data_IF_279856946923
#
_entry.id   IF_279856946923
#
_cell.length_a   1.000
_cell.length_b   1.000
_cell.length_c   1.000
_cell.angle_alpha   90.00
_cell.angle_beta   90.00
_cell.angle_gamma   90.00
#
_symmetry.space_group_name_H-M   'P 1'
#
loop_
_entity.id
_entity.type
_entity.pdbx_description
1 polymer ?
#
# COMPACT_ATOMS: atom_id res chain seq x y z
N UNK A 1 20.85 -6.16 4.29
CA UNK A 1 20.00 -5.71 5.11
C UNK A 1 19.78 -6.30 6.19
N UNK A 2 19.56 -6.34 7.06
CA UNK A 2 19.20 -6.55 9.15
C UNK A 2 17.98 -7.30 9.02
N UNK A 3 18.25 -8.10 9.89
CA UNK A 3 16.85 -9.18 9.36
C UNK A 3 15.36 -8.19 10.20
N UNK A 4 15.90 -6.74 11.19
CA UNK A 4 14.50 -5.84 11.31
C UNK A 4 14.14 -5.27 9.95
N UNK A 5 14.76 -4.98 9.03
CA UNK A 5 14.51 -4.49 7.83
C UNK A 5 14.05 -5.55 6.88
N UNK A 6 13.98 -6.42 6.99
CA UNK A 6 13.60 -7.70 6.61
C UNK A 6 12.16 -7.66 6.46
N UNK A 7 11.97 -8.02 8.06
CA UNK A 7 10.48 -8.21 8.83
C UNK A 7 9.30 -6.55 8.41
N UNK A 8 10.21 -5.67 8.39
CA UNK A 8 9.18 -4.53 8.02
C UNK A 8 8.93 -4.19 6.75
N UNK A 9 9.82 -4.58 5.94
CA UNK A 9 9.66 -4.73 4.22
C UNK A 9 8.68 -5.71 3.45
N UNK A 10 8.32 -7.24 4.71
CA UNK A 10 7.36 -8.11 4.23
C UNK A 10 6.18 -7.26 4.95
N UNK A 11 5.97 -6.71 6.18
CA UNK A 11 5.04 -6.16 7.20
C UNK A 11 4.21 -4.99 5.84
N UNK A 12 5.20 -4.20 5.20
CA UNK A 12 4.49 -3.11 4.63
C UNK A 12 3.86 -4.14 3.32
N UNK A 13 4.73 -4.86 2.58
CA UNK A 13 4.09 -5.30 1.53
C UNK A 13 2.57 -6.17 1.54
N UNK A 14 2.39 -6.96 2.97
CA UNK A 14 1.42 -7.48 2.79
C UNK A 14 0.55 -5.92 3.83
N UNK A 15 0.74 -5.25 4.14
CA UNK A 15 -0.24 -4.23 4.63
C UNK A 15 -0.56 -3.11 3.01
N UNK A 16 0.47 -3.13 2.52
CA UNK A 16 -0.11 -2.06 0.88
C UNK A 16 -0.98 -3.37 -0.02
N UNK A 17 -0.65 -4.55 0.09
CA UNK A 17 -1.29 -5.75 -0.91
C UNK A 17 -2.96 -5.46 -0.07
N UNK A 18 -2.90 -5.80 1.01
CA UNK A 18 -4.41 -6.05 1.53
C UNK A 18 -5.04 -4.23 1.56
N UNK A 19 -4.27 -3.06 1.35
CA UNK A 19 -4.90 -2.02 1.25
C UNK A 19 -5.30 -1.86 -0.41
N UNK A 20 -4.82 -2.18 -1.12
CA UNK A 20 -4.83 -2.52 -2.67
C UNK A 20 -6.40 -3.46 -2.61
N UNK A 21 -6.14 -4.46 -2.49
CA UNK A 21 -7.17 -5.99 -2.20
C UNK A 21 -8.65 -5.29 -2.32
N UNK A 22 -8.66 -4.36 -0.30
CA UNK A 22 -9.75 -3.98 -0.27
C UNK A 22 -10.16 -2.66 -0.88
N UNK A 23 -9.57 -2.38 -1.60
CA UNK A 23 -9.83 -0.81 -2.38
C UNK A 23 -10.49 -1.88 -3.68
N UNK A 24 -9.98 -2.48 -4.57
CA UNK A 24 -10.64 -3.40 -5.64
C UNK A 24 -11.64 -3.98 -5.31
N UNK A 25 -12.05 -4.52 -4.41
CA UNK A 25 -13.34 -4.74 -3.39
C UNK A 25 -13.98 -3.98 -3.37
N UNK A 26 -13.62 -2.79 -3.17
CA UNK A 26 -14.90 -1.70 -2.52
C UNK A 26 -15.17 -0.78 -3.92
N UNK A 27 -14.07 -0.91 -5.33
CA UNK A 27 -14.93 0.20 -6.37
C UNK A 27 -15.30 -0.98 -7.11
N UNK A 28 -15.10 -2.66 -7.08
CA UNK A 28 -15.87 -3.40 -7.65
C UNK A 28 -17.50 -3.11 -6.80
N UNK A 29 -17.56 -3.46 -6.14
CA UNK A 29 -19.19 -3.29 -5.13
C UNK A 29 -19.47 -1.97 -5.50
N UNK A 30 -19.08 -0.86 -5.31
CA UNK A 30 -19.39 0.46 -5.98
C UNK A 30 -20.21 0.80 -7.29
N UNK A 31 -19.04 0.25 -8.13
CA UNK A 31 -19.66 0.23 -9.02
C UNK A 31 -20.50 -0.75 -9.82
N UNK A 32 -19.96 -1.78 -9.31
CA UNK A 32 -20.92 -3.18 -9.63
C UNK A 32 -22.74 -3.07 -9.14
N UNK A 33 -22.64 -2.38 -7.93
CA UNK A 33 -24.09 -2.14 -7.37
C UNK A 33 -24.63 -0.93 -7.82
N UNK A 34 -23.99 0.19 -8.43
CA UNK A 34 -24.33 1.85 -8.11
C UNK A 34 -24.96 1.42 -10.06
N UNK A 35 -24.05 0.89 -11.12
CA UNK A 35 -24.25 0.81 -12.42
C UNK A 35 -24.96 -0.64 -12.52
N UNK A 36 -26.05 -0.59 -12.08
CA UNK A 36 -26.77 -1.73 -12.24
C UNK A 36 -26.78 -2.37 -14.03
N UNK A 37 -26.65 -1.42 -14.70
CA UNK A 37 -26.17 -1.90 -16.12
C UNK A 37 -24.93 -2.37 -16.34
N UNK A 38 -24.22 -2.24 -14.82
CA UNK A 38 -22.80 -2.98 -15.65
C UNK A 38 -23.06 -4.60 -14.86
N UNK A 39 -23.66 -4.75 -14.09
CA UNK A 39 -23.61 -6.29 -13.92
C UNK A 39 -23.72 -7.32 -15.20
N UNK A 40 -24.62 -6.77 -16.26
CA UNK A 40 -24.42 -7.55 -17.72
C UNK A 40 -22.47 -7.23 -18.53
N UNK A 41 -22.28 -6.08 -18.05
CA UNK A 41 -20.75 -5.49 -18.66
C UNK A 41 -19.36 -6.19 -18.09
N UNK A 42 -19.60 -6.64 -16.38
CA UNK A 42 -18.49 -7.39 -15.99
C UNK A 42 -19.05 -9.27 -16.10
N UNK A 43 -17.98 -9.52 -17.38
CA UNK A 43 -17.97 -10.75 -17.29
C UNK A 43 -16.70 -11.26 -16.44
N UNK A 44 -17.19 -12.37 -15.20
CA UNK A 44 -16.65 -12.89 -13.98
C UNK A 44 -15.04 -13.24 -14.84
N UNK A 45 -15.14 -13.43 -15.65
CA UNK A 45 -13.63 -13.83 -16.75
C UNK A 45 -12.93 -12.34 -16.68
N UNK A 46 -13.68 -11.41 -17.05
CA UNK A 46 -12.70 -9.89 -17.27
C UNK A 46 -12.85 -9.39 -15.67
N UNK A 47 -13.62 -9.62 -15.23
CA UNK A 47 -13.15 -8.95 -13.27
C UNK A 47 -11.92 -10.16 -13.18
N UNK A 48 -11.46 -11.49 -13.33
CA UNK A 48 -10.47 -12.12 -13.08
C UNK A 48 -9.52 -11.63 -13.48
N UNK A 49 -9.05 -11.45 -14.46
CA UNK A 49 -8.13 -10.92 -15.62
C UNK A 49 -7.41 -9.40 -15.09
N UNK A 50 -8.12 -8.59 -14.85
CA UNK A 50 -8.17 -7.77 -14.54
C UNK A 50 -7.52 -7.48 -13.24
N UNK A 51 -7.85 -8.33 -12.11
CA UNK A 51 -7.14 -8.79 -10.99
C UNK A 51 -5.90 -8.88 -10.81
N UNK A 52 -5.46 -9.99 -11.96
CA UNK A 52 -4.53 -11.14 -12.38
C UNK A 52 -3.79 -9.48 -12.52
N UNK A 53 -3.64 -8.84 -12.99
CA UNK A 53 -2.52 -7.57 -14.14
C UNK A 53 -2.81 -6.64 -13.03
N UNK A 54 -3.65 -6.38 -11.92
CA UNK A 54 -3.37 -5.84 -11.11
C UNK A 54 -2.50 -6.24 -10.07
N UNK A 55 -2.24 -7.02 -9.80
CA UNK A 55 -1.85 -7.97 -8.49
C UNK A 55 -0.32 -7.82 -9.84
N UNK A 56 -0.07 -8.15 -10.88
CA UNK A 56 1.18 -7.97 -11.57
C UNK A 56 1.63 -6.48 -11.78
N UNK A 57 0.92 -5.64 -11.43
CA UNK A 57 1.37 -4.26 -11.86
C UNK A 57 1.69 -3.57 -10.38
N UNK A 58 1.09 -3.71 -9.76
CA UNK A 58 1.36 -3.69 -8.01
C UNK A 58 2.92 -4.79 -7.89
N UNK A 59 3.30 -6.08 -7.86
CA UNK A 59 4.46 -6.44 -7.90
C UNK A 59 5.62 -5.21 -8.51
N UNK A 60 5.34 -4.92 -9.71
CA UNK A 60 6.40 -4.43 -10.72
C UNK A 60 6.58 -2.98 -9.77
N UNK A 61 5.76 -1.98 -9.70
CA UNK A 61 5.48 -1.04 -9.04
C UNK A 61 6.28 -0.81 -7.70
N UNK A 62 5.83 -2.20 -6.63
CA UNK A 62 6.55 -2.36 -5.19
C UNK A 62 8.25 -2.73 -5.18
N UNK A 63 8.12 -3.35 -6.56
CA UNK A 63 9.72 -3.47 -6.43
C UNK A 63 10.90 -2.21 -6.32
N UNK A 64 10.01 -1.44 -8.05
CA UNK A 64 11.02 0.11 -8.25
C UNK A 64 10.51 0.99 -7.32
N UNK A 65 9.58 0.78 -6.45
CA UNK A 65 9.11 1.78 -5.87
C UNK A 65 10.16 1.88 -4.39
N UNK A 66 10.51 2.88 -4.12
CA UNK A 66 11.77 2.72 -3.08
C UNK A 66 11.05 3.28 -1.48
N UNK A 67 10.04 2.32 -1.39
CA UNK A 67 8.97 2.59 0.01
C UNK A 67 9.88 2.50 1.66
N UNK A 68 10.59 1.87 1.49
CA UNK A 68 11.22 1.27 2.14
C UNK A 68 12.30 1.95 3.35
N UNK A 69 12.19 3.30 3.78
CA UNK A 69 12.75 4.45 3.91
C UNK A 69 11.78 4.69 5.30
N UNK A 70 11.80 4.14 6.42
CA UNK A 70 11.41 4.59 7.68
C UNK A 70 10.22 4.38 7.94
N UNK A 71 8.88 3.81 7.66
CA UNK A 71 7.34 3.91 8.00
C UNK A 71 7.51 4.37 9.65
N UNK A 72 8.00 3.97 10.59
CA UNK A 72 7.45 4.62 11.78
C UNK A 72 7.87 6.44 12.00
N UNK A 73 8.85 6.78 11.57
CA UNK A 73 9.65 8.40 11.49
C UNK A 73 8.46 9.03 10.64
N UNK A 74 7.53 8.87 9.46
CA UNK A 74 6.96 9.42 8.60
C UNK A 74 6.23 9.93 9.36
N UNK A 75 5.67 11.25 8.70
CA UNK A 75 4.25 12.41 9.18
C UNK A 75 3.73 11.93 8.17
N UNK A 76 2.17 12.24 8.21
CA UNK A 76 1.05 11.82 7.75
C UNK A 76 1.13 12.54 6.53
N UNK A 77 1.36 13.41 6.11
CA UNK A 77 1.22 14.18 4.55
C UNK A 77 2.84 13.78 4.01
N UNK A 78 3.74 13.02 4.47
CA UNK A 78 4.77 12.16 3.59
C UNK A 78 3.89 11.05 3.25
N UNK A 79 3.16 9.86 3.90
CA UNK A 79 2.18 9.12 3.62
C UNK A 79 1.50 9.30 2.51
N UNK A 80 0.87 10.56 2.44
CA UNK A 80 -0.20 10.77 1.72
C UNK A 80 0.83 11.02 0.45
N UNK A 81 1.84 12.14 0.37
CA UNK A 81 2.63 12.12 -0.97
C UNK A 81 2.85 10.91 -1.57
N UNK A 82 3.53 10.04 -0.89
CA UNK A 82 3.99 8.65 -0.72
C UNK A 82 2.90 8.19 -2.10
N UNK A 83 1.83 7.67 -1.27
CA UNK A 83 0.75 7.51 -1.90
C UNK A 83 0.40 7.92 -3.47
N UNK A 84 0.15 9.16 -3.25
CA UNK A 84 -0.31 9.47 -4.82
C UNK A 84 1.14 9.06 -5.57
N UNK A 85 1.98 9.41 -4.79
CA UNK A 85 3.03 8.75 -6.04
C UNK A 85 3.19 7.64 -6.62
N UNK A 86 2.70 6.63 -5.07
CA UNK A 86 2.70 4.97 -6.00
C UNK A 86 1.36 4.56 -6.96
N UNK A 87 0.44 5.48 -6.51
CA UNK A 87 -1.09 4.82 -6.90
C UNK A 87 -0.72 5.49 -8.74
N UNK A 88 -0.18 7.02 -8.35
CA UNK A 88 0.25 7.21 -9.91
C UNK A 88 1.41 6.21 -10.93
N UNK A 89 2.39 6.11 -10.28
CA UNK A 89 3.09 4.45 -11.21
C UNK A 89 1.94 3.52 -11.68
N UNK A 90 1.05 2.97 -10.01
CA UNK A 90 0.41 1.75 -10.53
C UNK A 90 -0.38 1.69 -11.41
N UNK A 91 -1.41 2.78 -11.39
CA UNK A 91 -2.21 3.22 -12.66
C UNK A 91 -1.58 3.62 -13.71
N UNK A 92 -0.41 3.63 -14.32
CA UNK A 92 0.58 3.55 -15.42
C UNK A 92 0.93 2.56 -16.11
N UNK A 93 1.04 1.54 -14.80
CA UNK A 93 1.76 -0.03 -15.16
C UNK A 93 0.58 -0.72 -15.38
N UNK A 94 -0.38 -0.41 -14.91
CA UNK A 94 -1.52 -1.53 -14.85
C UNK A 94 -2.29 -0.90 -16.49
N UNK A 95 -2.61 0.30 -16.73
CA UNK A 95 -2.65 0.74 -17.82
C UNK A 95 -1.60 0.35 -19.30
N UNK A 96 -0.46 -0.05 -18.75
CA UNK A 96 0.54 -0.78 -20.30
C UNK A 96 -0.02 -2.22 -20.30
N UNK A 97 -0.04 -2.62 -19.05
CA UNK A 97 -0.55 -4.17 -18.98
C UNK A 97 -1.87 -4.62 -19.62
N UNK A 98 -3.27 -3.72 -19.96
CA UNK A 98 -4.30 -3.35 -20.43
C UNK A 98 -4.04 -3.44 -21.63
N UNK A 99 -3.30 -2.85 -22.14
CA UNK A 99 -2.80 -2.05 -23.70
C UNK A 99 -2.10 -3.34 -24.58
N UNK A 100 -1.12 -3.56 -23.44
CA UNK A 100 -0.47 -4.78 -24.22
C UNK A 100 -1.28 -6.29 -24.18
N UNK A 101 -2.38 -6.35 -23.27
CA UNK A 101 -2.64 -7.72 -23.23
C UNK A 101 -3.95 -7.50 -23.90
N UNK A 102 -4.49 -6.07 -24.48
CA UNK A 102 -5.59 -6.34 -25.66
C UNK A 102 -7.15 -6.58 -24.77
N UNK A 103 -7.14 -6.42 -23.11
CA UNK A 103 -8.03 -6.84 -23.27
C UNK A 103 -8.88 -5.91 -23.23
N UNK A 104 -10.60 -6.20 -23.42
CA UNK A 104 -11.34 -4.83 -23.46
C UNK A 104 -11.58 -4.15 -22.73
N UNK A 105 -11.29 -3.03 -22.83
CA UNK A 105 -11.44 -1.75 -21.96
C UNK A 105 -12.72 -1.12 -21.32
N UNK A 106 -14.19 -1.49 -22.03
CA UNK A 106 -15.28 -1.04 -21.60
C UNK A 106 -15.53 -1.45 -20.30
N UNK A 107 -15.59 -2.47 -19.35
CA UNK A 107 -16.03 -2.28 -17.94
C UNK A 107 -14.34 -1.98 -17.02
N UNK A 108 -13.54 -2.01 -17.87
CA UNK A 108 -12.03 -1.78 -17.25
C UNK A 108 -11.99 -0.28 -16.79
N UNK A 109 -12.26 0.73 -17.43
CA UNK A 109 -12.42 2.37 -17.47
C UNK A 109 -12.37 2.88 -15.85
N UNK A 110 -13.50 2.23 -15.49
CA UNK A 110 -14.27 2.40 -13.91
C UNK A 110 -12.92 2.49 -12.94
N UNK A 111 -12.84 0.85 -13.36
CA UNK A 111 -12.10 -0.13 -12.08
C UNK A 111 -10.55 0.53 -12.53
N UNK A 112 -9.97 0.68 -13.86
CA UNK A 112 -8.84 1.03 -13.76
C UNK A 112 -8.52 2.41 -12.89
N UNK A 113 -9.27 3.51 -12.74
CA UNK A 113 -9.41 4.63 -12.08
C UNK A 113 -10.20 4.39 -10.78
N UNK A 114 -11.14 3.84 -10.58
CA UNK A 114 -11.84 3.81 -9.15
C UNK A 114 -11.32 2.94 -8.07
N UNK A 115 -10.22 1.65 -8.58
CA UNK A 115 -9.53 1.25 -7.94
C UNK A 115 -8.07 2.06 -7.13
N UNK A 116 -7.24 2.57 -8.04
CA UNK A 116 -6.44 3.97 -7.42
C UNK A 116 -6.50 4.87 -6.87
N UNK A 117 -8.17 5.18 -7.04
CA UNK A 117 -8.32 6.49 -6.24
C UNK A 117 -8.99 6.38 -4.69
N UNK A 118 -9.34 5.02 -4.77
CA UNK A 118 -9.45 4.09 -3.66
C UNK A 118 -8.65 4.30 -2.70
N UNK A 119 -7.62 3.09 -3.14
CA UNK A 119 -6.26 3.25 -2.57
C UNK A 119 -5.58 4.38 -2.33
N UNK A 120 -5.76 5.51 -2.96
CA UNK A 120 -5.40 6.65 -2.38
C UNK A 120 -5.34 7.32 -0.77
N UNK A 121 -6.97 6.77 -0.37
CA UNK A 121 -6.60 6.64 0.79
C UNK A 121 -7.23 5.54 1.93
N UNK A 122 -7.18 4.08 0.98
CA UNK A 122 -6.82 2.94 1.97
C UNK A 122 -5.27 2.79 2.18
N UNK A 123 -4.39 3.28 1.68
CA UNK A 123 -3.00 2.85 1.46
C UNK A 123 -2.31 3.65 3.13
N UNK A 124 -2.54 4.59 3.39
CA UNK A 124 -2.25 5.73 4.10
C UNK A 124 -2.95 4.97 5.62
N UNK A 125 -4.36 4.59 5.52
CA UNK A 125 -5.02 3.99 6.47
C UNK A 125 -4.33 2.97 6.94
N UNK A 126 -3.82 2.14 5.79
CA UNK A 126 -3.01 0.09 5.95
C UNK A 126 -1.22 1.29 6.64
N UNK A 127 -1.11 2.04 6.28
CA UNK A 127 0.25 2.73 7.15
C UNK A 127 0.11 2.85 8.35
N UNK A 128 -0.52 3.81 8.70
CA UNK A 128 -0.93 4.20 10.31
C UNK A 128 -1.64 2.98 10.99
N UNK A 129 -2.25 2.07 10.50
CA UNK A 129 -2.92 1.00 11.62
C UNK A 129 -1.41 -0.25 11.57
N UNK A 130 -0.13 -0.13 10.21
CA UNK A 130 0.85 -0.52 10.70
C UNK A 130 1.86 -0.15 11.91
N UNK A 131 1.68 1.30 11.78
CA UNK A 131 3.00 2.36 12.30
C UNK A 131 1.88 1.78 14.37
N UNK A 132 0.77 1.94 14.57
CA UNK A 132 0.19 1.62 15.90
C UNK A 132 0.52 -0.01 16.04
N UNK A 133 0.64 -0.67 14.81
CA UNK A 133 0.81 -1.97 15.51
C UNK A 133 2.63 -2.48 15.86
N UNK A 134 3.16 -1.47 14.70
CA UNK A 134 4.57 -1.89 15.43
C UNK A 134 5.08 -0.90 16.67
N UNK A 135 4.30 0.45 16.83
CA UNK A 135 4.48 0.83 18.62
C UNK A 135 4.22 0.37 19.40
N UNK A 136 2.87 -0.17 19.18
CA UNK A 136 2.30 -1.32 20.51
C UNK A 136 3.71 -2.74 20.57
N UNK A 137 4.03 -3.06 19.51
CA UNK A 137 5.13 -4.57 19.63
C UNK A 137 6.55 -3.79 20.22
N UNK A 138 6.65 -2.35 19.98
CA UNK A 138 7.77 -1.93 20.31
C UNK A 138 7.88 -2.00 21.88
N UNK A 139 6.84 -1.59 22.39
CA UNK A 139 6.67 -1.63 24.16
C UNK A 139 6.47 -2.84 24.95
N UNK A 140 6.13 -4.25 23.89
CA UNK A 140 6.67 -5.05 24.83
C UNK A 140 8.27 -5.69 24.42
N UNK A 141 8.87 -5.44 25.08
CA UNK A 141 10.24 -5.89 24.80
C UNK A 141 10.95 -6.49 24.00
N UNK A 142 10.60 -7.47 22.71
CA UNK A 142 11.37 -7.91 21.69
C UNK A 142 11.70 -6.76 20.83
N UNK A 143 11.45 -5.78 20.63
CA UNK A 143 11.49 -4.98 19.74
C UNK A 143 12.37 -3.78 20.21
N UNK A 144 12.26 -3.55 21.46
CA UNK A 144 13.11 -2.44 21.83
C UNK A 144 14.76 -2.55 21.45
N UNK A 145 14.83 -1.22 20.66
CA UNK A 145 16.42 -0.80 20.44
C UNK A 145 17.06 -0.52 21.58
N UNK A 146 17.67 -0.87 22.43
CA UNK A 146 18.56 -0.59 23.82
C UNK A 146 19.35 0.47 22.95
N UNK A 147 19.34 1.30 23.41
CA UNK A 147 20.06 2.82 23.31
C UNK A 147 20.87 2.94 24.17
N UNK A 148 22.60 2.84 24.24
CA UNK A 148 23.14 3.25 25.39
C UNK A 148 23.48 4.09 25.01
N UNK A 149 23.30 5.29 26.10
CA UNK A 149 23.45 7.12 26.39
C UNK A 149 24.72 6.70 27.80
N UNK A 150 26.09 7.07 26.65
CA UNK A 150 27.40 7.12 27.25
C UNK A 150 27.37 8.45 27.49
N UNK A 151 27.08 9.30 28.68
CA UNK A 151 27.70 9.91 29.22
C UNK A 151 28.58 10.57 30.14
N UNK A 152 29.09 11.91 30.61
CA UNK A 152 29.90 12.00 31.72
C UNK A 152 28.62 12.52 33.12
N UNK A 153 29.24 11.95 34.07
CA UNK A 153 28.92 11.72 34.97
C UNK A 153 27.87 13.44 35.70
N UNK A 154 28.75 14.87 35.10
CA UNK A 154 28.31 15.56 35.36
C UNK A 154 27.13 16.50 34.06
N UNK A 155 27.05 15.07 33.43
CA UNK A 155 25.38 15.58 32.62
C UNK A 155 24.53 14.52 32.22
N UNK A 156 24.96 14.13 33.22
CA UNK A 156 23.54 12.65 33.28
C UNK A 156 22.45 13.88 33.90
N UNK A 157 22.41 14.18 34.63
CA UNK A 157 21.45 14.96 35.53
C UNK A 157 20.29 15.76 34.14
N UNK A 158 21.39 15.78 33.41
CA UNK A 158 20.35 16.94 32.47
C UNK A 158 19.79 15.91 31.02
N UNK A 159 19.76 14.78 31.01
CA UNK A 159 19.38 13.85 30.32
C UNK A 159 18.23 13.23 30.87
N UNK A 160 17.78 13.14 32.10
CA UNK A 160 16.80 12.16 32.75
C UNK A 160 15.83 13.14 32.98
#
# INVERSE_FOLDING_TARGET
>A
MNKREKLQFLFVFFADLISLACSFLFAWMLFGVWMRRAADLFDRQEVYQFAVLLLVAFLVTFLFFDQKKNIADRHIQDEFLISIKFNVVLLAVHALLLVVTKIPMMASRYMLIGTPLINLFMLPVGHELLKKYLYHSKNNAKFATLTAILTTHDRAAAII
#
